data_IF_200311546750
#
_entry.id   IF_200311546750
#
_cell.length_a   1.000
_cell.length_b   1.000
_cell.length_c   1.000
_cell.angle_alpha   90.00
_cell.angle_beta   90.00
_cell.angle_gamma   90.00
#
_symmetry.space_group_name_H-M   'P 1'
#
loop_
_entity.id
_entity.type
_entity.pdbx_description
1 polymer ?
#
# COMPACT_ATOMS: atom_id res chain seq x y z
N UNK A 1 -34.91 -9.08 -55.62
CA UNK A 1 -34.04 -10.38 -54.46
C UNK A 1 -32.79 -9.90 -54.32
N UNK A 2 -32.09 -9.04 -55.13
CA UNK A 2 -30.63 -8.88 -54.88
C UNK A 2 -30.36 -7.67 -53.81
N UNK A 3 -31.35 -6.96 -53.72
CA UNK A 3 -31.52 -5.66 -52.89
C UNK A 3 -31.93 -6.28 -51.22
N UNK A 4 -32.70 -7.19 -51.46
CA UNK A 4 -32.83 -7.49 -49.38
C UNK A 4 -31.65 -8.44 -49.01
N UNK A 5 -31.08 -8.94 -50.38
CA UNK A 5 -29.71 -9.98 -49.81
C UNK A 5 -28.40 -9.29 -49.45
N UNK A 6 -28.25 -8.00 -50.23
CA UNK A 6 -27.19 -6.99 -49.76
C UNK A 6 -27.69 -6.32 -48.39
N UNK A 7 -28.83 -6.34 -48.38
CA UNK A 7 -29.01 -5.36 -47.16
C UNK A 7 -28.31 -6.51 -46.03
N UNK A 8 -29.21 -7.44 -45.80
CA UNK A 8 -29.35 -8.99 -45.06
C UNK A 8 -27.59 -8.87 -44.96
N UNK A 9 -26.71 -9.30 -46.04
CA UNK A 9 -25.23 -9.12 -45.93
C UNK A 9 -24.53 -7.88 -44.84
N UNK A 10 -24.80 -6.46 -45.45
CA UNK A 10 -24.92 -5.40 -44.67
C UNK A 10 -25.08 -5.40 -43.43
N UNK A 11 -26.99 -5.56 -42.83
CA UNK A 11 -27.43 -6.11 -41.30
C UNK A 11 -25.64 -6.99 -40.36
N UNK A 12 -25.51 -8.01 -40.88
CA UNK A 12 -25.05 -9.00 -40.05
C UNK A 12 -22.84 -8.29 -40.23
N UNK A 13 -22.88 -7.80 -41.16
CA UNK A 13 -21.69 -6.88 -40.76
C UNK A 13 -21.59 -5.85 -39.75
N UNK A 14 -22.39 -5.13 -39.98
CA UNK A 14 -22.70 -3.90 -38.85
C UNK A 14 -22.58 -4.79 -37.11
N UNK A 15 -23.73 -5.92 -37.44
CA UNK A 15 -23.69 -6.60 -35.87
C UNK A 15 -22.27 -7.00 -35.18
N UNK A 16 -21.57 -7.77 -36.13
CA UNK A 16 -20.30 -7.68 -36.31
C UNK A 16 -19.25 -7.00 -35.60
N UNK A 17 -19.32 -5.90 -36.80
CA UNK A 17 -18.39 -4.54 -36.56
C UNK A 17 -18.40 -3.73 -34.86
N UNK A 18 -19.75 -3.87 -34.56
CA UNK A 18 -20.60 -3.43 -33.00
C UNK A 18 -20.02 -4.14 -32.66
N UNK A 19 -20.22 -5.50 -32.45
CA UNK A 19 -19.82 -6.89 -31.24
C UNK A 19 -18.14 -6.41 -31.25
N UNK A 20 -17.26 -6.18 -32.37
CA UNK A 20 -15.89 -6.44 -31.94
C UNK A 20 -15.39 -5.07 -31.37
N UNK A 21 -15.81 -4.15 -31.73
CA UNK A 21 -15.76 -2.32 -31.02
C UNK A 21 -16.09 -2.87 -29.20
N UNK A 22 -17.11 -3.49 -29.40
CA UNK A 22 -17.80 -3.25 -27.56
C UNK A 22 -16.58 -3.93 -26.89
N UNK A 23 -16.35 -5.49 -27.66
CA UNK A 23 -15.21 -6.55 -26.89
C UNK A 23 -13.84 -5.80 -27.01
N UNK A 24 -13.21 -5.18 -27.76
CA UNK A 24 -12.31 -3.88 -27.44
C UNK A 24 -12.33 -2.99 -26.83
N UNK A 25 -13.80 -2.54 -26.42
CA UNK A 25 -14.07 -0.95 -25.24
C UNK A 25 -13.58 -1.64 -23.76
N UNK A 26 -14.32 -3.02 -23.83
CA UNK A 26 -14.06 -3.90 -22.71
C UNK A 26 -12.75 -4.21 -22.09
N UNK A 27 -11.89 -4.85 -23.47
CA UNK A 27 -10.46 -4.71 -22.47
C UNK A 27 -9.53 -4.07 -22.34
N UNK A 28 -10.38 -2.56 -23.18
CA UNK A 28 -9.30 -1.76 -22.64
C UNK A 28 -9.73 -0.82 -21.08
N UNK A 29 -10.98 -1.34 -21.06
CA UNK A 29 -11.19 -0.61 -19.76
C UNK A 29 -11.01 -1.33 -18.68
N UNK A 30 -10.83 -2.68 -18.80
CA UNK A 30 -10.18 -3.96 -17.93
C UNK A 30 -8.86 -3.50 -17.91
N UNK A 31 -7.69 -3.42 -19.05
CA UNK A 31 -6.79 -3.19 -19.30
C UNK A 31 -6.15 -2.34 -18.37
N UNK A 32 -6.97 -1.06 -18.39
CA UNK A 32 -6.81 -0.02 -17.67
C UNK A 32 -7.01 0.33 -16.23
N UNK A 33 -7.80 -0.18 -15.85
CA UNK A 33 -8.59 -0.99 -14.29
C UNK A 33 -7.36 -1.32 -13.76
N UNK A 34 -6.76 -2.71 -14.33
CA UNK A 34 -5.50 -3.46 -13.78
C UNK A 34 -3.95 -2.32 -13.90
N UNK A 35 -3.97 -1.59 -15.03
CA UNK A 35 -2.83 -1.00 -14.95
C UNK A 35 -2.78 0.35 -13.27
N UNK A 36 -3.79 0.61 -13.75
CA UNK A 36 -4.58 1.79 -12.12
C UNK A 36 -3.93 0.86 -10.96
N UNK A 37 -4.91 -0.54 -10.91
CA UNK A 37 -4.44 -1.37 -9.75
C UNK A 37 -2.58 -1.48 -9.68
N UNK A 38 -1.67 -1.89 -10.52
CA UNK A 38 -0.78 -2.31 -10.49
C UNK A 38 -0.07 -1.01 -9.71
N UNK A 39 -0.64 0.24 -10.63
CA UNK A 39 0.47 1.05 -10.23
C UNK A 39 -0.14 1.69 -8.61
N UNK A 40 -1.01 1.67 -8.09
CA UNK A 40 -1.51 1.70 -6.63
C UNK A 40 -0.65 0.27 -6.04
N UNK A 41 -0.80 -0.56 -6.27
CA UNK A 41 0.15 -2.11 -5.66
C UNK A 41 1.90 -1.60 -5.67
N UNK A 42 2.38 -0.62 -6.59
CA UNK A 42 3.93 -0.61 -6.42
C UNK A 42 4.23 0.30 -5.32
N UNK A 43 3.10 1.25 -5.84
CA UNK A 43 2.84 2.61 -4.70
C UNK A 43 3.04 2.10 -3.22
N UNK A 44 2.46 1.24 -2.60
CA UNK A 44 2.17 0.85 -1.57
C UNK A 44 3.72 -0.08 -1.37
N UNK A 45 4.42 -1.36 -2.28
CA UNK A 45 5.39 -1.64 -1.65
C UNK A 45 6.54 -0.60 -2.19
N UNK A 46 6.76 0.71 -2.33
CA UNK A 46 7.55 2.05 -2.40
C UNK A 46 7.56 2.92 -0.95
N UNK A 47 6.56 2.90 -0.42
CA UNK A 47 5.72 2.93 0.93
C UNK A 47 6.30 2.05 1.90
N UNK A 48 5.93 0.76 2.26
CA UNK A 48 6.46 -0.30 2.42
C UNK A 48 7.96 -0.17 2.60
N UNK A 49 9.16 -0.20 1.48
CA UNK A 49 10.56 0.03 1.19
C UNK A 49 10.68 1.57 2.18
N UNK A 50 10.05 2.39 2.19
CA UNK A 50 10.89 3.54 2.58
C UNK A 50 10.69 3.32 4.45
N UNK A 51 9.44 3.35 5.10
CA UNK A 51 9.31 2.68 5.89
C UNK A 51 10.55 2.14 6.79
N UNK A 52 10.43 0.80 5.85
CA UNK A 52 12.05 -0.73 6.45
C UNK A 52 13.17 0.27 5.98
N UNK A 53 13.16 1.31 5.13
CA UNK A 53 14.56 1.89 5.30
C UNK A 53 14.46 2.82 6.07
N UNK A 54 13.81 3.83 6.45
CA UNK A 54 13.93 4.33 8.02
C UNK A 54 14.41 3.59 9.10
N UNK A 55 13.45 2.72 9.38
CA UNK A 55 13.10 1.81 10.18
C UNK A 55 14.78 1.51 10.47
N UNK A 56 15.30 1.02 9.92
CA UNK A 56 16.69 0.45 9.90
C UNK A 56 17.80 1.49 9.91
N UNK A 57 17.12 2.26 9.70
CA UNK A 57 18.39 3.83 10.18
C UNK A 57 18.37 4.28 11.64
N UNK A 58 16.84 3.54 12.26
CA UNK A 58 17.22 4.35 13.42
C UNK A 58 18.23 3.41 15.04
N UNK A 59 18.99 4.02 15.15
CA UNK A 59 20.17 3.32 15.87
C UNK A 59 19.78 3.21 17.32
N UNK A 60 18.82 3.34 18.32
CA UNK A 60 18.12 3.27 19.34
C UNK A 60 16.61 2.68 19.44
N UNK A 61 16.60 1.73 20.29
CA UNK A 61 15.18 1.81 20.90
C UNK A 61 14.33 2.86 20.80
N UNK A 62 13.17 2.73 20.52
CA UNK A 62 11.86 3.86 20.45
C UNK A 62 10.53 3.36 21.45
N UNK A 63 10.54 3.99 22.07
CA UNK A 63 9.02 3.09 22.58
C UNK A 63 7.37 3.65 21.66
N UNK A 64 6.89 2.57 21.38
CA UNK A 64 5.88 2.89 21.08
C UNK A 64 4.75 3.74 21.40
N UNK A 65 3.88 4.12 21.08
CA UNK A 65 3.16 5.16 21.07
C UNK A 65 1.83 4.76 20.54
N UNK A 66 0.33 4.91 21.37
CA UNK A 66 -0.56 4.46 20.93
C UNK A 66 -1.68 5.56 20.16
N UNK A 67 -0.88 6.80 19.67
CA UNK A 67 -1.33 7.76 18.95
C UNK A 67 0.03 8.04 17.57
N UNK A 68 0.93 7.05 17.33
CA UNK A 68 1.85 7.05 16.03
C UNK A 68 2.76 8.10 16.39
N UNK A 69 2.96 9.26 17.66
CA UNK A 69 4.01 10.45 17.45
C UNK A 69 5.26 10.42 17.07
N UNK A 70 5.40 8.92 18.08
CA UNK A 70 6.73 8.69 18.02
C UNK A 70 7.03 7.97 16.69
N UNK A 71 6.67 7.62 15.42
CA UNK A 71 6.52 7.03 14.45
C UNK A 71 6.26 5.36 14.35
N UNK A 72 6.18 4.73 15.68
CA UNK A 72 5.85 3.85 15.77
C UNK A 72 4.93 3.36 16.49
N UNK A 73 3.62 2.90 16.72
CA UNK A 73 2.54 2.34 17.23
C UNK A 73 3.04 1.18 17.87
N UNK A 74 1.95 1.73 18.72
CA UNK A 74 1.79 0.54 19.84
C UNK A 74 1.09 -1.01 19.54
N UNK A 75 1.17 -2.14 19.72
CA UNK A 75 0.12 -3.28 19.12
C UNK A 75 -1.28 -3.15 19.58
N UNK A 76 -1.23 -3.26 18.88
CA UNK A 76 -3.40 -3.98 18.64
C UNK A 76 -3.98 -2.66 18.68
N UNK A 77 -2.90 -1.32 18.85
CA UNK A 77 -3.71 0.38 18.75
C UNK A 77 -4.32 0.32 17.36
N UNK A 78 -3.65 0.22 16.22
CA UNK A 78 -4.76 0.23 14.85
C UNK A 78 -4.92 -1.23 14.80
N UNK A 79 -6.48 -1.01 14.21
CA UNK A 79 -6.89 -2.09 13.82
C UNK A 79 -6.01 -2.44 12.83
N UNK A 80 -5.01 -3.65 12.89
CA UNK A 80 -3.77 -3.75 12.38
C UNK A 80 -4.30 -4.82 11.41
N UNK A 81 -5.44 -5.14 10.61
CA UNK A 81 -5.63 -5.69 9.68
C UNK A 81 -6.14 -4.89 8.21
N UNK A 82 -4.95 -5.02 6.94
CA UNK A 82 -5.51 -4.56 5.95
C UNK A 82 -7.23 -4.82 5.53
N UNK A 83 -8.00 -3.95 5.81
CA UNK A 83 -9.50 -4.43 5.64
C UNK A 83 -9.88 -3.92 6.43
N UNK A 84 -9.74 -3.28 7.84
CA UNK A 84 -10.02 -3.01 9.15
C UNK A 84 -11.28 -1.33 8.77
N UNK A 85 -12.76 -1.76 8.73
CA UNK A 85 -12.82 -0.34 8.18
C UNK A 85 -12.86 0.69 9.47
N UNK A 86 -11.84 0.81 10.33
CA UNK A 86 -11.70 1.86 11.34
C UNK A 86 -10.53 2.79 10.35
N UNK A 87 -9.21 1.77 9.67
CA UNK A 87 -8.01 2.32 9.30
C UNK A 87 -8.10 2.30 8.01
N UNK A 88 -9.21 2.01 6.52
CA UNK A 88 -9.61 1.67 5.88
C UNK A 88 -10.00 3.34 4.93
N UNK A 89 -9.93 4.31 5.90
CA UNK A 89 -10.60 5.40 5.29
C UNK A 89 -9.49 6.22 5.04
N UNK A 90 -9.32 6.97 3.77
CA UNK A 90 -8.50 8.10 3.01
C UNK A 90 -7.50 9.16 4.27
N UNK A 91 -8.79 9.35 5.08
CA UNK A 91 -8.78 10.60 5.90
C UNK A 91 -8.17 10.54 6.93
N UNK A 92 -8.14 8.95 7.61
CA UNK A 92 -7.21 7.84 8.60
C UNK A 92 -5.68 7.71 8.16
N UNK A 93 -5.34 7.69 6.76
CA UNK A 93 -3.92 7.62 6.37
C UNK A 93 -3.46 8.99 6.05
N UNK A 94 -4.10 9.93 5.81
CA UNK A 94 -3.60 11.26 5.98
C UNK A 94 -3.33 11.99 7.22
N UNK A 95 -4.05 11.56 8.35
CA UNK A 95 -3.95 11.47 9.60
C UNK A 95 -2.64 11.00 10.09
N UNK A 96 -2.66 9.77 10.17
CA UNK A 96 -1.80 9.20 11.00
C UNK A 96 -0.60 8.47 10.22
N UNK A 97 -0.73 8.85 8.84
CA UNK A 97 0.46 8.00 7.47
C UNK A 97 1.61 8.91 7.45
N UNK A 98 2.40 8.11 7.97
CA UNK A 98 3.97 8.58 7.32
C UNK A 98 3.97 9.29 5.52
N UNK A 99 4.15 9.92 5.14
CA UNK A 99 4.39 10.16 3.60
C UNK A 99 5.65 9.87 3.41
N UNK A 100 5.82 8.85 2.18
CA UNK A 100 7.08 8.33 1.60
C UNK A 100 8.10 9.75 1.48
N UNK A 101 8.88 9.19 2.10
CA UNK A 101 10.32 10.92 2.07
C UNK A 101 10.39 10.94 2.78
N UNK A 102 9.32 11.33 4.07
CA UNK A 102 9.27 12.49 4.93
C UNK A 102 10.39 12.15 6.00
N UNK A 103 10.45 10.85 6.11
CA UNK A 103 11.54 10.48 7.12
C UNK A 103 13.20 9.79 6.17
N UNK A 104 13.32 9.81 5.06
CA UNK A 104 14.36 9.30 4.12
C UNK A 104 14.37 10.23 3.48
N UNK A 105 15.96 9.91 2.67
CA UNK A 105 16.28 11.58 1.76
C UNK A 105 15.01 11.18 0.19
N UNK A 106 14.12 10.18 0.24
CA UNK A 106 13.57 10.18 -1.02
C UNK A 106 12.41 11.50 -1.25
N UNK A 107 11.60 11.97 -2.44
CA UNK A 107 10.79 12.37 -2.76
C UNK A 107 9.72 12.32 -2.94
N UNK A 108 8.58 12.87 -2.51
CA UNK A 108 7.00 12.61 -2.45
C UNK A 108 7.04 12.53 -4.03
N UNK A 109 7.47 13.64 -4.35
CA UNK A 109 7.49 13.84 -6.15
C UNK A 109 7.52 12.75 -7.39
N UNK A 110 7.97 11.60 -6.76
CA UNK A 110 8.57 10.62 -7.27
C UNK A 110 7.06 10.04 -7.76
N UNK A 111 5.63 10.14 -7.02
CA UNK A 111 4.72 9.89 -7.23
C UNK A 111 4.02 10.57 -7.93
N UNK A 112 4.44 11.58 -8.69
CA UNK A 112 3.76 12.52 -9.10
C UNK A 112 2.28 12.13 -10.46
N UNK A 113 2.79 10.83 -10.75
CA UNK A 113 1.95 10.24 -11.91
C UNK A 113 0.59 9.38 -11.04
N UNK A 114 0.86 9.31 -9.91
CA UNK A 114 -0.19 8.96 -8.62
C UNK A 114 -1.08 9.96 -8.63
N UNK A 115 -2.30 9.24 -8.14
CA UNK A 115 -3.42 10.78 -6.94
C UNK A 115 -2.86 11.03 -6.05
N UNK A 116 -2.45 10.39 -5.07
CA UNK A 116 -1.14 10.58 -3.84
C UNK A 116 -0.12 10.01 -3.78
N UNK A 117 1.06 10.46 -2.94
CA UNK A 117 2.08 10.07 -2.32
C UNK A 117 2.28 8.76 -1.32
N UNK A 118 2.42 7.99 -1.63
CA UNK A 118 1.81 6.47 -0.74
C UNK A 118 3.07 6.85 0.46
N UNK A 119 1.57 6.20 1.75
CA UNK A 119 1.71 6.42 3.27
C UNK A 119 2.06 5.23 3.60
N UNK A 120 3.17 5.36 4.81
CA UNK A 120 2.92 3.73 5.62
C UNK A 120 3.45 4.15 7.25
N UNK A 121 2.86 3.14 7.98
CA UNK A 121 2.97 2.82 9.26
C UNK A 121 3.68 1.56 10.13
N UNK A 122 4.27 1.77 11.15
CA UNK A 122 5.21 1.05 12.08
C UNK A 122 4.20 0.55 13.07
N UNK A 123 4.11 -0.69 13.57
CA UNK A 123 3.78 -1.08 14.76
C UNK A 123 4.76 -1.97 15.46
N UNK A 124 4.99 -2.32 16.05
CA UNK A 124 5.71 -2.85 17.25
C UNK A 124 4.73 -4.52 17.50
N UNK A 125 4.91 -5.39 16.85
CA UNK A 125 4.28 -6.57 17.68
C UNK A 125 4.93 -7.89 18.12
N UNK A 126 5.84 -7.49 18.77
CA UNK A 126 6.49 -8.13 19.79
C UNK A 126 7.89 -7.88 20.08
N UNK A 127 8.37 -8.63 20.69
CA UNK A 127 9.79 -8.36 21.41
C UNK A 127 10.55 -9.81 21.95
N UNK A 128 11.76 -10.32 21.31
CA UNK A 128 12.13 -11.89 22.23
C UNK A 128 13.82 -10.64 22.76
N UNK A 129 13.57 -11.38 23.96
CA UNK A 129 14.69 -11.22 24.07
C UNK A 129 16.50 -12.37 24.44
N UNK A 130 17.47 -11.72 24.32
CA UNK A 130 18.05 -12.29 23.92
C UNK A 130 18.54 -13.47 24.76
N UNK A 131 18.25 -13.23 26.37
CA UNK A 131 18.64 -14.04 27.34
C UNK A 131 17.54 -13.91 28.37
N UNK A 132 17.35 -15.20 29.04
CA UNK A 132 15.74 -15.20 30.31
C UNK A 132 16.65 -14.13 31.62
N UNK A 133 17.71 -13.65 31.35
CA UNK A 133 18.27 -12.76 32.79
C UNK A 133 17.06 -11.74 33.01
N UNK A 134 16.42 -11.50 34.14
CA UNK A 134 15.71 -10.07 33.98
C UNK A 134 16.80 -8.89 34.12
N UNK A 135 18.10 -8.95 34.26
CA UNK A 135 18.64 -7.82 33.59
C UNK A 135 18.85 -7.13 32.49
N UNK A 136 19.14 -8.73 31.47
CA UNK A 136 18.88 -8.00 30.42
C UNK A 136 17.99 -8.13 29.44
N UNK A 137 16.20 -8.36 30.66
CA UNK A 137 14.84 -7.87 29.93
C UNK A 137 14.24 -6.64 30.53
N UNK A 138 15.13 -6.19 31.61
CA UNK A 138 14.97 -5.29 31.87
C UNK A 138 15.58 -3.59 30.92
N UNK A 139 16.60 -4.20 30.34
CA UNK A 139 17.23 -3.47 29.41
C UNK A 139 16.85 -3.28 27.95
N UNK A 140 15.70 -4.31 27.91
CA UNK A 140 15.36 -4.74 26.76
C UNK A 140 16.19 -4.92 25.60
N UNK A 141 17.47 -5.64 25.41
CA UNK A 141 18.06 -6.01 25.00
C UNK A 141 17.75 -7.50 24.19
N UNK A 142 17.48 -7.58 22.95
CA UNK A 142 16.86 -8.46 21.98
C UNK A 142 16.37 -8.23 20.69
N UNK A 143 15.77 -9.28 20.25
CA UNK A 143 15.10 -8.60 18.72
C UNK A 143 13.79 -8.33 18.71
N UNK A 144 13.48 -6.83 17.80
CA UNK A 144 11.97 -6.97 18.38
C UNK A 144 11.23 -6.93 16.92
N UNK A 145 10.31 -7.32 16.78
CA UNK A 145 9.35 -7.60 15.17
C UNK A 145 8.83 -6.02 15.25
N UNK A 146 8.16 -5.51 14.00
CA UNK A 146 7.98 -4.70 13.54
C UNK A 146 6.60 -4.91 12.38
N UNK A 147 5.37 -5.03 12.34
CA UNK A 147 4.45 -4.51 11.03
C UNK A 147 4.52 -3.39 10.41
N UNK A 148 4.86 -3.33 9.71
CA UNK A 148 5.34 -1.98 8.29
C UNK A 148 4.02 -2.51 7.38
N UNK A 149 2.53 -1.40 7.83
CA UNK A 149 1.76 -1.44 6.89
C UNK A 149 1.51 -0.10 6.14
N UNK A 150 1.45 -0.32 4.61
CA UNK A 150 1.52 0.59 3.30
C UNK A 150 0.41 0.66 3.22
N UNK A 151 0.15 2.02 2.44
CA UNK A 151 -1.26 2.32 1.11
C UNK A 151 -0.51 3.00 0.12
N UNK A 152 -0.99 2.65 -1.56
CA UNK A 152 -0.44 3.22 -2.35
C UNK A 152 -1.60 3.44 -2.90
N UNK A 153 -1.77 4.37 -3.86
CA UNK A 153 -2.97 4.85 -4.57
C UNK A 153 -2.10 5.03 -6.22
N UNK A 154 -3.47 4.25 -6.83
CA UNK A 154 -2.98 4.35 -8.60
C UNK A 154 -3.25 5.84 -9.13
N UNK A 155 -3.28 6.09 -10.50
CA UNK A 155 -3.40 7.12 -11.33
C UNK A 155 -5.09 7.92 -10.65
N UNK A 156 -6.18 6.81 -10.34
CA UNK A 156 -7.28 7.26 -9.97
C UNK A 156 -7.21 6.87 -8.60
N UNK A 157 -8.24 8.19 -7.68
CA UNK A 157 -8.22 8.06 -6.03
C UNK A 157 -8.85 7.05 -5.49
N UNK A 158 -9.64 5.87 -7.24
CA UNK A 158 -10.28 4.90 -6.19
C UNK A 158 -9.19 3.77 -6.49
N UNK A 159 -8.54 3.14 -7.10
CA UNK A 159 -7.35 2.34 -7.25
C UNK A 159 -6.67 2.58 -5.69
N UNK A 160 -6.73 1.69 -4.87
CA UNK A 160 -5.78 1.62 -3.89
C UNK A 160 -5.64 0.35 -3.41
N UNK A 161 -4.00 0.36 -2.92
CA UNK A 161 -3.58 -0.72 -2.35
C UNK A 161 -2.90 -0.86 -1.51
N UNK A 162 -3.47 -1.68 -0.07
CA UNK A 162 -2.72 -1.74 0.86
C UNK A 162 -1.94 -3.10 1.28
N UNK A 163 -0.92 -2.87 1.71
CA UNK A 163 0.56 -3.95 1.84
C UNK A 163 0.83 -3.65 3.35
N UNK A 164 0.87 -5.44 3.64
CA UNK A 164 1.83 -4.77 5.03
C UNK A 164 2.87 -6.61 4.92
N UNK A 165 3.84 -5.85 5.71
CA UNK A 165 5.08 -6.89 6.13
C UNK A 165 5.78 -6.67 7.27
N UNK A 166 6.33 -8.09 7.91
CA UNK A 166 6.73 -7.58 8.75
C UNK A 166 8.87 -7.98 8.72
N UNK A 167 9.19 -7.12 9.77
CA UNK A 167 10.26 -6.90 9.98
C UNK A 167 10.88 -6.85 11.12
N UNK A 168 12.09 -7.88 11.11
CA UNK A 168 12.99 -7.96 12.81
C UNK A 168 13.86 -7.00 12.59
N UNK A 169 14.22 -6.18 13.78
CA UNK A 169 15.27 -5.20 14.25
C UNK A 169 15.84 -5.76 15.63
N UNK A 170 16.99 -5.59 15.72
CA UNK A 170 17.86 -5.78 16.50
C UNK A 170 18.45 -4.46 17.18
N UNK A 171 18.55 -3.80 18.38
CA UNK A 171 19.51 -2.70 18.81
C UNK A 171 20.13 -3.61 19.65
N UNK A 172 21.70 -2.50 19.29
CA UNK A 172 22.86 -2.99 20.47
C UNK A 172 23.30 -2.14 21.03
#
# INVERSE_FOLDING_TARGET
MILVTALLFLLVLTVLGISAITNTALEEKMAGNLADRNMAFQAAESGLRDGAEWLGSVAAYITPSSDGSNGIWAEGTIGSTPGDASVATLAWWAANGVEYGNQTNNAPADFSANSQAPRYIIEESGFVPDDTNPETLAKRLGTYYYSISAIGWGGSATAESVLQSIYEKRFN
#
